data_IF_760288942058
#
_entry.id   IF_760288942058
#
_cell.length_a   1.000
_cell.length_b   1.000
_cell.length_c   1.000
_cell.angle_alpha   90.00
_cell.angle_beta   90.00
_cell.angle_gamma   90.00
#
_symmetry.space_group_name_H-M   'P 1'
#
loop_
_entity.id
_entity.type
_entity.pdbx_description
1 polymer ?
#
# COMPACT_ATOMS: atom_id res chain seq x y z
N UNK A 1 4.97 0.30 -6.75
CA UNK A 1 4.45 1.29 -5.83
C UNK A 1 5.36 1.24 -4.80
N UNK A 2 5.78 0.54 -3.43
CA UNK A 2 7.07 0.92 -2.33
C UNK A 2 8.24 1.54 -3.11
N UNK A 3 8.76 1.64 -3.87
CA UNK A 3 9.89 1.87 -4.78
C UNK A 3 9.77 3.49 -5.00
N UNK A 4 8.79 3.51 -5.84
CA UNK A 4 8.37 4.63 -6.34
C UNK A 4 8.14 5.72 -4.87
N UNK A 5 7.44 5.54 -4.25
CA UNK A 5 7.12 6.28 -2.68
C UNK A 5 8.20 6.45 -1.84
N UNK A 6 9.21 5.74 -2.10
CA UNK A 6 10.42 5.38 -1.20
C UNK A 6 11.40 6.70 -1.87
N UNK A 7 11.55 6.53 -3.17
CA UNK A 7 12.32 7.46 -4.13
C UNK A 7 11.78 8.51 -4.05
N UNK A 8 10.35 8.96 -3.67
CA UNK A 8 9.74 10.46 -3.58
C UNK A 8 10.43 11.11 -2.20
N UNK A 9 9.75 9.84 -1.07
CA UNK A 9 10.28 10.45 0.26
C UNK A 9 11.90 11.29 0.09
N UNK A 10 12.45 10.22 -0.47
CA UNK A 10 14.14 9.99 -0.44
C UNK A 10 14.72 11.30 -0.91
N UNK A 11 14.32 11.53 -2.21
CA UNK A 11 14.33 12.73 -2.60
C UNK A 11 14.26 14.23 -2.69
N UNK A 12 12.77 14.04 -1.65
CA UNK A 12 12.50 15.54 -0.80
C UNK A 12 13.22 15.52 0.49
N UNK A 13 13.74 14.29 1.01
CA UNK A 13 14.52 13.89 2.45
C UNK A 13 15.72 14.83 1.89
N UNK A 14 16.15 14.49 0.59
CA UNK A 14 18.01 15.47 0.42
C UNK A 14 17.57 16.39 -0.10
N UNK A 15 16.50 16.94 -0.85
CA UNK A 15 16.50 18.25 -1.10
C UNK A 15 16.25 19.50 -0.37
N UNK A 16 15.23 18.53 1.56
CA UNK A 16 15.57 19.70 2.28
C UNK A 16 16.68 19.58 3.10
N UNK A 17 17.40 18.42 3.10
CA UNK A 17 18.96 18.47 4.01
C UNK A 17 19.64 19.64 3.52
N UNK A 18 19.70 19.52 1.77
CA UNK A 18 20.52 20.47 1.16
C UNK A 18 20.27 22.15 1.49
N UNK A 19 18.96 22.10 1.41
CA UNK A 19 18.07 23.58 1.43
C UNK A 19 18.79 24.20 3.40
N UNK A 20 18.84 23.26 4.14
CA UNK A 20 18.92 23.79 5.24
C UNK A 20 20.44 23.58 5.17
N UNK A 21 21.55 22.81 4.42
CA UNK A 21 22.52 23.47 4.55
C UNK A 21 23.12 24.49 4.11
N UNK A 22 22.70 24.97 2.80
CA UNK A 22 22.60 26.07 2.39
C UNK A 22 22.10 27.68 2.58
N UNK A 23 21.12 27.30 3.67
CA UNK A 23 20.39 28.55 4.60
C UNK A 23 19.35 28.95 3.87
N UNK A 24 18.56 28.43 3.18
CA UNK A 24 17.47 28.34 2.99
C UNK A 24 17.19 28.56 1.23
N UNK A 25 18.35 28.56 0.51
CA UNK A 25 18.55 29.45 -1.05
C UNK A 25 18.50 28.49 -2.12
N UNK A 26 17.49 27.51 -2.02
CA UNK A 26 18.18 26.54 -3.27
C UNK A 26 17.40 27.26 -4.55
N UNK A 27 17.82 26.91 -5.35
CA UNK A 27 17.18 27.65 -6.92
C UNK A 27 15.79 27.92 -7.10
N UNK A 28 15.18 28.56 -7.72
CA UNK A 28 13.71 28.44 -8.28
C UNK A 28 13.89 27.17 -9.30
N UNK A 29 14.63 27.35 -9.80
CA UNK A 29 14.76 26.20 -10.54
C UNK A 29 15.07 24.79 -10.34
N UNK A 30 15.89 24.98 -9.20
CA UNK A 30 15.95 23.57 -8.54
C UNK A 30 15.19 22.60 -8.07
N UNK A 31 13.77 23.87 -7.38
CA UNK A 31 13.03 23.33 -6.51
C UNK A 31 11.63 22.92 -7.80
N UNK A 32 11.88 23.24 -9.12
CA UNK A 32 10.64 23.05 -9.90
C UNK A 32 11.34 21.47 -10.76
N UNK A 33 12.59 21.26 -10.68
CA UNK A 33 12.49 20.00 -11.05
C UNK A 33 12.55 19.37 -10.45
N UNK A 34 12.95 19.28 -8.73
CA UNK A 34 12.85 18.31 -7.68
C UNK A 34 11.20 18.02 -8.17
N UNK A 35 10.33 18.64 -7.89
CA UNK A 35 8.90 18.54 -8.23
C UNK A 35 8.41 17.83 -9.30
N UNK A 36 9.06 18.30 -10.38
CA UNK A 36 8.41 17.05 -11.69
C UNK A 36 9.12 15.72 -11.06
N UNK A 37 10.18 15.75 -10.72
CA UNK A 37 10.67 14.22 -10.66
C UNK A 37 9.73 13.54 -9.35
N UNK A 38 8.85 14.44 -8.48
CA UNK A 38 8.27 13.45 -7.48
C UNK A 38 7.04 13.39 -8.42
N UNK A 39 6.45 14.34 -9.12
CA UNK A 39 5.27 14.17 -9.59
C UNK A 39 5.16 13.35 -10.69
N UNK A 40 6.41 12.86 -11.41
CA UNK A 40 6.51 11.73 -11.98
C UNK A 40 6.62 10.03 -11.35
N UNK A 41 6.86 10.40 -10.13
CA UNK A 41 7.06 9.35 -9.24
C UNK A 41 6.12 8.81 -8.98
N UNK A 42 4.93 9.74 -8.25
CA UNK A 42 3.56 9.79 -8.11
C UNK A 42 3.01 9.37 -9.18
N UNK A 43 3.23 9.57 -10.43
CA UNK A 43 2.04 9.30 -11.59
C UNK A 43 2.59 7.27 -11.88
N UNK A 44 3.80 6.84 -11.58
CA UNK A 44 4.49 5.98 -11.60
C UNK A 44 3.64 4.86 -10.58
N UNK A 45 3.65 5.47 -9.09
CA UNK A 45 2.71 5.04 -8.22
C UNK A 45 1.34 4.75 -8.45
N UNK A 46 0.46 5.65 -9.72
CA UNK A 46 -0.77 5.78 -9.79
C UNK A 46 -1.27 4.62 -10.67
N UNK A 47 0.12 4.41 -11.51
CA UNK A 47 -0.27 3.91 -12.58
C UNK A 47 0.09 1.95 -12.02
N UNK A 48 0.74 1.87 -11.54
CA UNK A 48 0.98 0.47 -10.86
C UNK A 48 -0.51 0.67 -9.44
N UNK A 49 -0.89 1.11 -9.29
CA UNK A 49 -2.21 1.26 -8.29
C UNK A 49 -3.37 0.54 -8.83
N UNK A 50 -3.27 1.57 -9.94
CA UNK A 50 -4.68 1.18 -10.87
C UNK A 50 -4.37 -0.21 -11.65
N UNK A 51 -3.69 -0.73 -12.21
CA UNK A 51 -3.32 -2.27 -12.53
C UNK A 51 -3.34 -3.26 -11.66
N UNK A 52 -2.98 -2.94 -10.30
CA UNK A 52 -2.87 -3.81 -8.89
C UNK A 52 -3.95 -3.81 -8.13
N UNK A 53 -3.97 -3.05 -6.89
CA UNK A 53 -4.67 -2.75 -5.77
C UNK A 53 -6.02 -2.04 -5.99
N UNK A 54 -6.08 -1.18 -6.77
CA UNK A 54 -7.04 -0.69 -7.50
C UNK A 54 -8.24 -1.70 -7.85
N UNK A 55 -8.11 -2.37 -9.18
CA UNK A 55 -9.06 -3.33 -9.37
C UNK A 55 -9.29 -4.72 -7.93
N UNK A 56 -7.65 -5.25 -8.20
CA UNK A 56 -7.46 -6.19 -7.88
C UNK A 56 -8.31 -6.47 -6.40
N UNK A 57 -8.30 -5.56 -5.17
CA UNK A 57 -9.04 -5.39 -4.13
C UNK A 57 -10.37 -5.64 -3.86
N UNK A 58 -11.09 -5.38 -4.87
CA UNK A 58 -12.42 -5.59 -5.31
C UNK A 58 -12.90 -6.99 -5.61
N UNK A 59 -11.99 -7.63 -6.32
CA UNK A 59 -12.11 -8.88 -7.41
C UNK A 59 -12.41 -9.85 -6.37
N UNK A 60 -10.93 -10.15 -5.23
CA UNK A 60 -10.59 -10.79 -4.46
C UNK A 60 -11.89 -10.32 -3.05
N UNK A 61 -12.23 -10.02 -2.88
CA UNK A 61 -13.33 -9.59 -1.59
C UNK A 61 -14.63 -10.07 -2.37
N UNK A 62 -14.57 -10.30 -3.50
CA UNK A 62 -15.99 -10.73 -3.66
C UNK A 62 -15.95 -12.61 -4.18
N UNK A 63 -14.58 -12.64 -4.31
CA UNK A 63 -14.37 -14.33 -4.15
C UNK A 63 -14.05 -14.67 -3.19
N UNK A 64 -13.51 -14.31 -2.34
CA UNK A 64 -12.74 -15.28 -1.06
C UNK A 64 -14.12 -15.23 0.71
N UNK A 65 -15.01 -14.77 0.05
CA UNK A 65 -16.17 -14.76 0.88
C UNK A 65 -17.60 -16.19 0.46
N UNK A 66 -17.62 -16.97 1.19
CA UNK A 66 -18.39 -18.07 1.14
C UNK A 66 -20.27 -17.60 0.06
N UNK A 67 -21.21 -17.95 -0.50
CA UNK A 67 -21.64 -17.70 -1.23
C UNK A 67 -22.82 -16.68 0.26
N UNK A 68 -23.07 -17.98 0.51
CA UNK A 68 -23.96 -17.92 1.88
C UNK A 68 -23.88 -16.41 2.67
N UNK A 69 -22.72 -15.83 2.89
CA UNK A 69 -22.23 -14.68 3.67
C UNK A 69 -21.57 -13.58 2.97
N UNK A 70 -21.82 -13.86 1.70
CA UNK A 70 -20.84 -12.89 0.86
C UNK A 70 -21.38 -11.74 0.93
N UNK A 71 -22.51 -11.10 0.90
CA UNK A 71 -23.20 -9.81 1.18
C UNK A 71 -23.41 -9.09 2.18
N UNK A 72 -23.66 -9.84 3.17
CA UNK A 72 -22.95 -9.17 4.27
C UNK A 72 -21.37 -8.85 4.77
N UNK A 73 -20.64 -9.85 4.46
CA UNK A 73 -19.16 -9.82 4.62
C UNK A 73 -18.64 -8.97 3.85
N UNK A 74 -18.83 -8.67 2.45
CA UNK A 74 -18.42 -7.47 1.55
C UNK A 74 -19.08 -6.40 2.32
N UNK A 75 -20.41 -6.11 2.47
CA UNK A 75 -20.72 -4.98 3.39
C UNK A 75 -19.84 -4.30 4.23
N UNK A 76 -19.28 -5.44 5.31
CA UNK A 76 -18.60 -5.14 6.43
C UNK A 76 -17.11 -4.72 6.01
N UNK A 77 -16.31 -5.69 4.76
CA UNK A 77 -15.54 -5.19 4.63
C UNK A 77 -15.12 -3.87 3.64
N UNK A 78 -16.28 -3.29 2.97
CA UNK A 78 -16.87 -1.79 2.06
C UNK A 78 -16.34 -0.66 2.76
N UNK A 79 -17.26 -1.52 4.24
CA UNK A 79 -17.86 -0.42 5.71
C UNK A 79 -16.12 -0.11 6.00
N UNK A 80 -15.35 -1.23 6.46
CA UNK A 80 -14.07 -0.78 7.14
C UNK A 80 -13.07 0.11 5.95
N UNK A 81 -13.15 -0.17 4.60
CA UNK A 81 -12.16 0.25 3.68
C UNK A 81 -12.52 1.80 3.61
N UNK A 82 -14.26 2.46 3.31
CA UNK A 82 -14.15 4.17 3.91
C UNK A 82 -14.37 4.20 5.45
N UNK A 83 -14.03 3.34 5.91
CA UNK A 83 -13.07 4.01 7.41
C UNK A 83 -12.07 4.18 7.37
N UNK A 84 -11.08 3.58 7.44
CA UNK A 84 -9.96 3.44 6.60
C UNK A 84 -9.72 5.12 5.79
N UNK A 85 -10.36 4.92 4.43
CA UNK A 85 -9.33 6.30 3.92
C UNK A 85 -10.48 7.37 4.49
N UNK A 86 -11.42 7.32 5.67
CA UNK A 86 -11.68 8.58 6.81
C UNK A 86 -10.19 9.26 7.58
N UNK A 87 -10.00 7.87 7.83
CA UNK A 87 -9.03 7.60 8.59
C UNK A 87 -7.66 8.46 8.62
N UNK A 88 -7.08 8.11 6.98
CA UNK A 88 -6.03 8.06 6.36
C UNK A 88 -6.60 10.39 5.49
N UNK A 89 -7.26 10.18 5.51
CA UNK A 89 -7.71 11.84 5.17
C UNK A 89 -7.63 12.97 6.38
N UNK A 90 -8.16 12.19 7.17
CA UNK A 90 -7.91 13.40 8.71
C UNK A 90 -6.39 13.16 9.05
N UNK A 91 -5.47 11.94 8.93
CA UNK A 91 -4.19 11.73 9.77
C UNK A 91 -3.41 12.59 8.36
N UNK A 92 -3.53 12.24 7.24
CA UNK A 92 -2.33 12.94 6.41
C UNK A 92 -2.02 14.33 6.51
N UNK A 93 -3.36 15.26 6.84
CA UNK A 93 -2.61 16.67 6.97
C UNK A 93 -1.93 16.58 8.28
N UNK A 94 -2.16 15.97 9.39
CA UNK A 94 -1.73 16.22 10.58
C UNK A 94 -0.27 15.55 10.41
N UNK A 95 -0.01 14.44 9.90
CA UNK A 95 1.95 13.68 9.32
C UNK A 95 2.19 14.64 8.86
N UNK A 96 2.26 15.70 7.76
CA UNK A 96 2.68 16.74 6.75
C UNK A 96 3.01 18.17 7.79
N UNK A 97 1.97 18.40 8.80
CA UNK A 97 2.32 19.85 9.53
C UNK A 97 3.02 18.61 10.77
N UNK A 98 3.35 17.58 11.00
CA UNK A 98 4.09 17.24 12.15
C UNK A 98 5.63 17.49 11.73
N UNK A 99 6.64 17.35 13.19
CA UNK A 99 8.24 17.02 12.87
C UNK A 99 8.59 16.46 11.16
N UNK A 100 7.78 14.92 11.10
CA UNK A 100 7.97 13.92 9.90
C UNK A 100 8.14 14.65 8.71
N UNK A 101 7.63 16.18 8.46
CA UNK A 101 7.14 16.43 7.20
C UNK A 101 6.80 15.75 6.25
N UNK A 102 6.91 16.19 4.88
CA UNK A 102 6.55 15.48 3.85
C UNK A 102 7.48 14.13 3.86
N UNK A 103 8.67 14.12 3.52
CA UNK A 103 9.71 13.05 3.55
C UNK A 103 9.09 11.84 4.53
N UNK A 104 8.99 12.48 5.73
CA UNK A 104 8.77 11.21 6.65
C UNK A 104 7.47 10.72 6.38
N UNK A 105 6.13 11.40 5.83
CA UNK A 105 4.90 10.87 5.69
C UNK A 105 5.03 9.97 4.34
N UNK A 106 5.55 10.05 3.31
CA UNK A 106 6.20 9.04 2.50
C UNK A 106 6.48 8.14 2.89
N UNK A 107 7.76 7.70 3.72
CA UNK A 107 7.75 7.07 4.82
C UNK A 107 6.89 5.86 5.34
N UNK A 108 6.46 6.60 6.31
CA UNK A 108 5.40 5.78 6.52
C UNK A 108 4.34 5.15 5.72
N UNK A 109 4.21 5.33 4.73
CA UNK A 109 2.93 5.08 3.65
C UNK A 109 3.78 3.23 3.01
N UNK A 110 4.97 3.84 2.99
CA UNK A 110 6.01 3.23 1.94
C UNK A 110 5.91 1.83 3.00
N UNK A 111 5.74 2.14 4.26
CA UNK A 111 5.78 0.92 5.56
C UNK A 111 4.18 0.38 5.50
N UNK A 112 3.37 0.88 5.60
CA UNK A 112 2.03 0.25 4.97
C UNK A 112 1.87 -0.17 3.78
N UNK A 113 2.70 0.16 2.97
CA UNK A 113 2.31 -0.85 1.32
C UNK A 113 3.11 -2.12 1.64
N UNK A 114 4.33 -2.09 2.10
CA UNK A 114 5.01 -3.06 2.37
C UNK A 114 4.88 -3.99 3.04
N UNK A 115 4.09 -3.43 4.40
CA UNK A 115 2.99 -4.43 5.52
C UNK A 115 2.04 -5.20 4.43
N UNK A 116 1.04 -4.68 3.41
CA UNK A 116 -0.07 -5.02 2.86
C UNK A 116 0.97 -6.15 2.06
N UNK A 117 1.74 -5.51 0.72
CA UNK A 117 2.31 -6.84 0.43
C UNK A 117 2.60 -8.11 1.12
N UNK A 118 3.22 -8.16 2.21
CA UNK A 118 3.67 -8.93 3.10
C UNK A 118 2.44 -10.07 3.19
N UNK A 119 1.53 -8.75 3.98
CA UNK A 119 -0.26 -9.42 4.62
C UNK A 119 -0.62 -10.40 3.27
N UNK A 120 -0.61 -10.12 1.91
CA UNK A 120 -0.84 -10.62 0.95
C UNK A 120 -0.75 -11.80 0.40
N UNK A 121 0.64 -11.82 0.17
CA UNK A 121 1.88 -12.72 0.51
C UNK A 121 1.63 -13.81 1.17
N UNK A 122 1.59 -13.47 2.85
CA UNK A 122 1.21 -14.69 3.52
C UNK A 122 0.03 -15.17 3.64
N UNK A 123 -0.93 -14.58 3.86
CA UNK A 123 -2.59 -14.82 4.23
C UNK A 123 -3.46 -15.21 2.69
N UNK A 124 -2.76 -14.46 1.20
CA UNK A 124 -3.92 -14.71 0.67
C UNK A 124 -3.14 -15.82 -0.56
N UNK A 125 -4.08 -16.93 -0.60
CA UNK A 125 -3.87 -18.12 -1.81
C UNK A 125 -4.35 -17.89 -3.07
N UNK A 126 -4.26 -17.87 -4.35
CA UNK A 126 -4.38 -17.70 -5.59
C UNK A 126 -5.55 -18.25 -6.17
N UNK A 127 -6.65 -17.42 -6.47
CA UNK A 127 -8.25 -17.17 -6.46
C UNK A 127 -8.74 -17.35 -7.88
N UNK A 128 -7.53 -17.31 -9.03
CA UNK A 128 -7.25 -17.27 -10.30
C UNK A 128 -8.06 -18.31 -10.72
N UNK A 129 -8.76 -18.65 -11.45
CA UNK A 129 -9.55 -20.01 -11.87
C UNK A 129 -10.18 -21.01 -11.81
N UNK A 130 -10.05 -20.47 -10.12
CA UNK A 130 -11.08 -21.45 -9.60
C UNK A 130 -12.45 -21.60 -9.31
N UNK A 131 -13.66 -22.73 -8.60
CA UNK A 131 -14.88 -21.98 -8.69
C UNK A 131 -15.17 -21.64 -7.47
N UNK A 132 -15.72 -20.61 -7.00
CA UNK A 132 -15.98 -19.57 -6.31
C UNK A 132 -16.64 -20.43 -4.68
N UNK A 133 -17.02 -22.10 -4.73
CA UNK A 133 -16.97 -23.35 -3.91
C UNK A 133 -15.69 -23.69 -3.47
N UNK A 134 -15.00 -23.76 -4.06
CA UNK A 134 -13.34 -24.12 -3.68
C UNK A 134 -12.59 -23.33 -3.28
N UNK A 135 -13.07 -22.41 -2.83
CA UNK A 135 -12.13 -20.88 -2.38
C UNK A 135 -11.72 -21.64 -0.94
N UNK A 136 -12.74 -21.85 0.08
CA UNK A 136 -12.50 -22.55 1.38
C UNK A 136 -11.57 -23.51 1.43
N UNK A 137 -11.76 -24.56 1.00
CA UNK A 137 -10.63 -25.59 0.36
C UNK A 137 -9.14 -25.01 0.07
N UNK A 138 -8.93 -24.30 -0.36
CA UNK A 138 -8.01 -23.45 -0.56
C UNK A 138 -7.65 -22.68 0.21
N UNK A 139 -7.84 -21.98 1.11
CA UNK A 139 -7.30 -21.38 2.36
C UNK A 139 -6.92 -22.30 3.36
N UNK A 140 -7.93 -23.75 3.25
CA UNK A 140 -7.28 -24.92 4.47
C UNK A 140 -5.97 -25.23 3.67
N UNK A 141 -5.74 -25.41 2.20
CA UNK A 141 -4.40 -26.20 2.20
C UNK A 141 -3.16 -24.94 2.41
N UNK A 142 -3.75 -23.85 1.76
CA UNK A 142 -2.41 -22.98 2.09
C UNK A 142 -1.72 -23.07 3.58
N UNK A 143 -2.95 -22.35 4.77
CA UNK A 143 -2.73 -22.45 6.04
C UNK A 143 -1.61 -23.89 6.31
N UNK A 144 -2.71 -25.51 5.74
CA UNK A 144 -1.24 -26.61 6.17
C UNK A 144 0.38 -26.40 5.35
N UNK A 145 -0.07 -26.13 4.67
CA UNK A 145 1.35 -26.10 3.55
C UNK A 145 2.21 -24.82 4.34
N UNK A 146 1.73 -23.86 5.12
CA UNK A 146 2.99 -22.95 5.96
C UNK A 146 3.25 -23.96 7.15
N UNK A 147 2.07 -24.19 7.51
CA UNK A 147 1.96 -25.16 9.10
C UNK A 147 3.38 -26.74 8.55
N UNK A 148 3.37 -27.30 7.67
CA UNK A 148 3.97 -27.87 7.59
C UNK A 148 5.41 -27.72 7.18
N UNK A 149 5.36 -26.75 6.16
CA UNK A 149 6.88 -26.29 5.86
C UNK A 149 7.53 -25.52 7.44
N UNK A 150 6.72 -24.74 8.31
CA UNK A 150 7.41 -24.76 9.45
C UNK A 150 8.18 -25.76 10.48
N UNK A 151 6.54 -26.91 10.32
CA UNK A 151 7.78 -27.91 10.77
C UNK A 151 8.63 -28.46 10.36
N UNK A 152 9.07 -28.44 8.85
CA UNK A 152 10.17 -29.05 8.43
C UNK A 152 11.72 -28.22 8.27
N UNK A 153 11.49 -26.84 8.96
CA UNK A 153 12.15 -25.92 8.61
C UNK A 153 13.04 -26.00 10.46
N UNK A 154 12.35 -26.43 11.43
CA UNK A 154 13.13 -26.92 12.76
C UNK A 154 13.49 -28.32 13.32
#
# INVERSE_FOLDING_TARGET
>A
MCVSILAAGLLIHIFNVDEEREGGGGSEEERQVVGYFVALLIVLFVSFFASTWGPVVWVVTSEVFPLSVRGVAVSVTTSGNWNGNFVVAMVTPLLLGSVLKTAGTFYILAGFLFASFLFVLLTLPETKEESLERIDELFLILWLQKINLFYYMR
#
